data_IF_362025068162
#
_entry.id   IF_362025068162
#
_cell.length_a   1.000
_cell.length_b   1.000
_cell.length_c   1.000
_cell.angle_alpha   90.00
_cell.angle_beta   90.00
_cell.angle_gamma   90.00
#
_symmetry.space_group_name_H-M   'P 1'
#
loop_
_entity.id
_entity.type
_entity.pdbx_description
1 polymer ?
#
# COMPACT_ATOMS: atom_id res chain seq x y z
N UNK A 1 -0.80 -21.72 -29.52
CA UNK A 1 -0.24 -23.08 -29.43
C UNK A 1 -1.04 -23.79 -28.04
N UNK A 2 -1.74 -25.04 -28.47
CA UNK A 2 -1.98 -25.63 -27.59
C UNK A 2 -1.16 -25.74 -25.94
N UNK A 3 -1.29 -25.65 -24.85
CA UNK A 3 -0.66 -26.11 -23.49
C UNK A 3 0.01 -27.17 -23.55
N UNK A 4 1.45 -27.68 -23.24
CA UNK A 4 1.90 -28.65 -23.08
C UNK A 4 1.29 -29.43 -21.93
N UNK A 5 0.59 -30.32 -21.40
CA UNK A 5 0.45 -30.63 -20.56
C UNK A 5 1.32 -31.73 -19.15
N UNK A 6 2.49 -32.00 -19.80
CA UNK A 6 3.48 -32.28 -19.03
C UNK A 6 4.40 -31.63 -18.26
N UNK A 7 3.68 -29.82 -18.42
CA UNK A 7 4.53 -28.98 -17.77
C UNK A 7 3.15 -28.35 -16.76
N UNK A 8 2.25 -29.00 -16.48
CA UNK A 8 0.86 -28.37 -15.78
C UNK A 8 1.07 -28.87 -14.13
N UNK A 9 2.51 -28.90 -13.56
CA UNK A 9 2.70 -29.18 -12.51
C UNK A 9 3.39 -27.33 -12.17
N UNK A 10 3.64 -26.53 -12.86
CA UNK A 10 4.05 -25.38 -12.69
C UNK A 10 3.15 -24.12 -13.42
N UNK A 11 1.58 -24.48 -13.28
CA UNK A 11 1.28 -23.71 -13.80
C UNK A 11 0.35 -23.14 -12.57
N UNK A 12 0.20 -22.09 -11.70
CA UNK A 12 -0.71 -21.70 -11.11
C UNK A 12 -2.11 -20.85 -11.03
N UNK A 13 -1.89 -20.10 -12.36
CA UNK A 13 -3.41 -19.49 -12.24
C UNK A 13 -3.89 -19.67 -14.30
N UNK A 14 -4.60 -19.59 -14.50
CA UNK A 14 -5.05 -19.02 -16.07
C UNK A 14 -5.90 -17.73 -15.41
N UNK A 15 -6.26 -16.95 -16.03
CA UNK A 15 -7.03 -15.29 -15.51
C UNK A 15 -6.88 -14.34 -17.13
N UNK A 16 -8.24 -14.31 -17.43
CA UNK A 16 -8.77 -13.40 -18.53
C UNK A 16 -8.36 -12.11 -17.66
N UNK A 17 -8.09 -11.55 -17.13
CA UNK A 17 -7.85 -10.35 -16.04
C UNK A 17 -6.49 -10.50 -15.88
N UNK A 18 -5.56 -9.01 -15.86
CA UNK A 18 -4.60 -8.62 -15.37
C UNK A 18 -4.08 -9.15 -14.42
N UNK A 19 -3.05 -9.69 -14.38
CA UNK A 19 -2.14 -9.37 -12.51
C UNK A 19 -1.88 -8.77 -12.32
N UNK A 20 -1.71 -8.07 -11.24
CA UNK A 20 -0.86 -7.02 -10.94
C UNK A 20 0.70 -7.49 -11.06
N UNK A 21 1.19 -6.65 -11.21
CA UNK A 21 3.26 -7.00 -10.91
C UNK A 21 3.89 -6.46 -9.87
N UNK A 22 4.40 -7.62 -9.41
CA UNK A 22 5.26 -7.08 -8.01
C UNK A 22 6.50 -7.00 -9.02
N UNK A 23 7.25 -5.30 -8.32
CA UNK A 23 8.41 -4.73 -9.21
C UNK A 23 9.47 -4.38 -8.16
N UNK A 24 9.13 -4.46 -7.17
CA UNK A 24 9.98 -4.87 -5.54
C UNK A 24 9.24 -5.39 -4.60
N UNK A 25 10.44 -6.16 -4.11
CA UNK A 25 9.59 -7.37 -2.73
C UNK A 25 10.94 -7.71 -1.46
N UNK A 26 10.48 -8.24 -0.55
CA UNK A 26 11.77 -8.70 0.27
C UNK A 26 11.01 -8.43 1.92
N UNK A 27 12.48 -8.69 2.44
CA UNK A 27 11.84 -8.54 3.83
C UNK A 27 12.97 -6.88 4.73
N UNK A 28 12.75 -6.55 5.38
CA UNK A 28 14.03 -5.38 5.98
C UNK A 28 13.59 -5.48 7.43
N UNK A 29 14.71 -5.16 8.36
CA UNK A 29 14.10 -4.89 9.68
C UNK A 29 15.30 -3.52 10.05
N UNK A 30 14.60 -2.87 11.12
CA UNK A 30 15.27 -1.51 11.82
C UNK A 30 14.66 -1.53 12.92
N UNK A 31 15.70 -0.95 14.16
CA UNK A 31 14.97 -0.60 15.14
C UNK A 31 14.90 0.56 16.06
N UNK A 32 14.25 0.98 16.48
CA UNK A 32 13.49 2.19 16.98
C UNK A 32 13.57 2.35 18.40
N UNK A 33 14.35 3.39 19.12
CA UNK A 33 14.77 3.87 20.91
C UNK A 33 13.15 3.58 20.98
N UNK A 34 13.38 3.40 22.57
CA UNK A 34 12.20 3.92 23.42
C UNK A 34 11.64 5.16 22.89
N UNK A 35 10.32 5.44 23.50
CA UNK A 35 9.51 6.86 23.39
C UNK A 35 10.12 7.59 22.35
N UNK A 36 10.70 7.06 21.35
CA UNK A 36 10.93 7.81 19.58
C UNK A 36 10.35 7.39 18.66
N UNK A 37 10.54 8.29 17.53
CA UNK A 37 10.62 8.06 15.89
C UNK A 37 11.80 6.80 15.27
N UNK A 38 11.81 6.64 14.40
CA UNK A 38 13.11 6.32 14.07
C UNK A 38 12.73 5.60 11.95
N UNK A 39 13.75 5.99 11.25
CA UNK A 39 13.70 5.70 10.27
C UNK A 39 14.41 4.79 9.82
N UNK A 40 14.15 3.35 8.83
CA UNK A 40 14.84 2.50 8.39
C UNK A 40 14.85 3.22 6.54
N UNK A 41 15.77 2.71 5.98
CA UNK A 41 15.96 2.74 4.47
C UNK A 41 16.59 2.06 3.59
N UNK A 42 15.94 1.41 2.19
CA UNK A 42 16.59 0.68 1.46
C UNK A 42 16.46 1.48 0.12
N UNK A 43 17.24 0.97 -0.55
CA UNK A 43 17.02 1.54 -2.15
C UNK A 43 16.27 0.16 -2.66
N UNK A 44 15.59 0.85 -3.77
CA UNK A 44 14.91 -0.40 -4.76
C UNK A 44 15.86 -0.30 -5.68
N UNK A 45 16.41 0.89 -6.31
CA UNK A 45 17.09 0.81 -7.99
C UNK A 45 15.82 0.80 -8.45
N UNK A 46 14.53 0.96 -8.76
CA UNK A 46 13.97 1.21 -9.91
C UNK A 46 14.15 2.68 -10.25
N UNK A 47 13.50 2.87 -11.91
CA UNK A 47 13.46 4.28 -12.15
C UNK A 47 12.00 4.82 -11.89
N UNK A 48 11.53 4.66 -10.76
CA UNK A 48 10.07 5.19 -10.68
C UNK A 48 10.27 5.00 -8.95
N UNK A 49 9.30 5.45 -8.36
CA UNK A 49 8.65 5.42 -6.95
C UNK A 49 7.92 4.48 -7.05
N UNK A 50 7.98 2.95 -6.40
CA UNK A 50 7.02 1.89 -6.36
C UNK A 50 5.60 2.27 -5.24
N UNK A 51 4.44 1.52 -5.70
CA UNK A 51 3.19 1.68 -4.87
C UNK A 51 3.63 0.56 -3.65
N UNK A 52 3.74 0.92 -2.48
CA UNK A 52 4.49 0.43 -1.34
C UNK A 52 3.03 -0.44 -0.66
N UNK A 53 3.41 -1.51 -0.06
CA UNK A 53 2.30 -1.88 0.63
C UNK A 53 3.29 -3.01 1.66
N UNK A 54 2.35 -3.58 2.38
CA UNK A 54 3.49 -4.83 3.55
C UNK A 54 2.72 -5.16 4.91
N UNK A 55 3.60 -5.66 5.67
CA UNK A 55 2.99 -6.21 6.88
C UNK A 55 4.29 -6.04 7.80
N UNK A 56 4.44 -6.06 8.95
CA UNK A 56 5.10 -6.13 10.31
C UNK A 56 5.23 -6.49 11.11
N UNK A 57 6.01 -7.58 12.44
CA UNK A 57 5.73 -8.08 12.97
C UNK A 57 7.51 -7.33 14.33
N UNK A 58 6.92 -8.09 15.10
CA UNK A 58 8.33 -7.72 16.89
C UNK A 58 8.93 -8.60 16.96
N UNK A 59 9.26 -9.68 16.22
CA UNK A 59 9.66 -11.02 15.97
C UNK A 59 9.69 -11.77 14.38
N UNK A 60 10.97 -12.10 14.23
CA UNK A 60 12.04 -12.01 13.27
C UNK A 60 11.16 -13.46 12.33
N UNK A 61 10.32 -14.44 12.88
CA UNK A 61 9.95 -15.40 12.60
C UNK A 61 8.21 -14.95 11.83
N UNK A 62 7.76 -14.04 12.20
CA UNK A 62 7.34 -13.44 11.85
C UNK A 62 5.19 -14.14 12.57
N UNK A 63 5.81 -14.41 13.82
CA UNK A 63 4.66 -15.33 14.20
C UNK A 63 3.51 -14.69 14.39
N UNK A 64 3.54 -13.37 14.45
CA UNK A 64 2.24 -12.27 15.00
C UNK A 64 2.82 -11.14 13.54
N UNK A 65 1.38 -10.83 12.64
CA UNK A 65 1.51 -9.92 11.61
C UNK A 65 0.49 -8.83 11.79
N UNK A 66 0.82 -7.66 11.97
CA UNK A 66 0.37 -6.41 11.60
C UNK A 66 0.13 -5.49 10.57
N UNK A 67 -0.58 -5.27 9.95
CA UNK A 67 -0.68 -4.01 8.72
C UNK A 67 0.13 -3.26 8.78
N UNK A 68 0.19 -2.24 7.99
CA UNK A 68 0.93 -1.04 8.06
C UNK A 68 0.14 -0.04 8.23
N UNK A 69 0.56 1.29 9.38
CA UNK A 69 -0.50 1.72 10.23
C UNK A 69 -1.65 1.45 10.95
N UNK A 70 -1.91 0.33 11.06
CA UNK A 70 -2.22 -0.76 12.47
C UNK A 70 -1.12 -1.27 13.82
N UNK A 71 -1.92 -1.37 14.40
CA UNK A 71 -1.05 -1.85 15.96
C UNK A 71 -2.08 -2.13 16.71
N UNK A 72 -1.69 -2.98 17.56
CA UNK A 72 -2.59 -3.04 19.05
C UNK A 72 -2.86 -1.97 19.92
N UNK A 73 -4.00 -1.87 20.44
CA UNK A 73 -4.45 -0.92 21.54
C UNK A 73 -3.94 -0.45 22.62
N UNK A 74 -2.98 0.82 22.95
CA UNK A 74 -2.37 0.98 24.36
C UNK A 74 -3.59 0.48 24.77
N UNK A 75 -3.09 -0.72 26.06
CA UNK A 75 -3.80 -0.40 27.24
C UNK A 75 -3.68 1.07 28.57
N UNK A 76 -2.89 1.61 28.17
CA UNK A 76 -2.36 2.81 29.15
C UNK A 76 -2.22 4.42 27.86
N UNK A 77 -3.36 4.77 27.13
CA UNK A 77 -3.91 5.81 26.18
C UNK A 77 -3.49 6.83 26.95
N UNK A 78 -2.28 7.58 26.96
CA UNK A 78 -1.90 8.73 27.78
C UNK A 78 -2.14 9.82 27.05
N UNK A 79 -1.53 9.72 25.16
CA UNK A 79 -1.29 10.61 24.29
C UNK A 79 -1.24 9.96 22.91
N UNK A 80 -1.41 8.68 22.76
CA UNK A 80 -1.30 7.41 21.72
C UNK A 80 -2.36 6.63 21.94
N UNK A 81 -2.59 6.35 20.88
CA UNK A 81 -3.49 5.16 20.74
C UNK A 81 -2.91 3.79 20.39
N UNK A 82 -1.90 4.03 20.28
CA UNK A 82 -1.22 2.68 19.65
C UNK A 82 -0.35 2.81 20.27
N UNK A 83 1.16 1.48 20.78
CA UNK A 83 2.06 1.97 21.83
C UNK A 83 3.12 1.97 20.71
N UNK A 84 3.18 0.87 19.41
CA UNK A 84 4.05 1.14 18.35
C UNK A 84 3.20 1.09 17.14
N UNK A 85 3.89 1.83 15.97
CA UNK A 85 3.08 1.62 14.36
C UNK A 85 4.26 1.59 13.73
N UNK A 86 4.10 1.11 12.10
CA UNK A 86 4.78 1.40 11.27
C UNK A 86 4.39 1.41 9.95
N UNK A 87 4.99 2.38 9.10
CA UNK A 87 4.52 2.88 7.79
C UNK A 87 5.30 2.44 6.86
N UNK A 88 5.40 2.53 5.71
CA UNK A 88 5.84 3.01 4.28
C UNK A 88 5.68 3.59 3.32
N UNK A 89 6.67 3.86 2.71
CA UNK A 89 6.68 5.23 1.76
C UNK A 89 7.81 5.02 0.70
N UNK A 90 7.71 5.97 -0.66
CA UNK A 90 9.03 5.31 -1.46
C UNK A 90 9.28 6.18 -1.94
N UNK A 91 10.30 6.87 -2.65
CA UNK A 91 10.43 7.95 -2.96
C UNK A 91 11.46 7.51 -4.39
N UNK A 92 12.29 8.50 -5.21
CA UNK A 92 12.91 7.95 -6.87
C UNK A 92 13.85 6.94 -6.25
N UNK A 93 14.22 7.08 -5.11
CA UNK A 93 15.49 5.92 -4.94
C UNK A 93 15.29 5.21 -3.71
N UNK A 94 14.75 5.25 -2.21
CA UNK A 94 14.60 4.53 -1.30
C UNK A 94 12.88 4.24 -1.10
N UNK A 95 12.70 2.95 -0.42
CA UNK A 95 11.94 2.36 0.21
C UNK A 95 12.12 2.74 1.65
N UNK A 96 10.99 3.70 2.16
CA UNK A 96 11.63 4.25 3.67
C UNK A 96 10.20 3.48 4.44
N UNK A 97 10.62 3.06 5.63
CA UNK A 97 10.02 2.23 6.50
C UNK A 97 10.19 3.55 7.86
N UNK A 98 9.06 4.09 8.45
CA UNK A 98 8.89 4.94 9.59
C UNK A 98 8.25 4.00 10.70
N UNK A 99 8.83 4.24 11.89
CA UNK A 99 8.30 3.53 12.93
C UNK A 99 8.14 4.43 13.69
N UNK A 100 7.46 4.35 14.95
CA UNK A 100 6.97 4.88 15.45
C UNK A 100 7.18 3.84 17.48
N UNK A 101 7.93 4.23 18.28
CA UNK A 101 7.34 3.47 19.59
C UNK A 101 7.34 4.16 21.11
N UNK A 102 6.50 3.86 21.64
CA UNK A 102 5.81 4.52 22.54
C UNK A 102 6.27 3.84 23.81
N UNK A 103 6.78 2.24 23.88
CA UNK A 103 7.42 1.83 24.79
C UNK A 103 8.00 2.13 25.86
N UNK A 104 8.39 1.79 26.86
CA UNK A 104 9.84 2.05 27.80
C UNK A 104 11.07 1.11 27.06
N UNK A 105 11.46 0.34 26.05
CA UNK A 105 12.37 0.09 25.47
C UNK A 105 12.44 0.14 23.95
N UNK A 106 13.36 0.06 23.12
CA UNK A 106 13.94 -0.23 22.11
C UNK A 106 12.95 -1.36 21.08
N UNK A 107 12.12 -1.48 20.53
CA UNK A 107 11.56 -2.01 19.29
C UNK A 107 12.48 -2.73 17.93
N UNK A 108 12.82 -3.65 17.52
CA UNK A 108 13.08 -3.90 16.53
C UNK A 108 11.92 -4.90 15.40
N UNK A 109 11.34 -3.91 14.35
CA UNK A 109 10.82 -4.11 13.44
C UNK A 109 11.11 -4.90 12.63
N UNK A 110 10.38 -6.33 12.36
CA UNK A 110 10.58 -7.28 11.29
C UNK A 110 9.81 -6.53 10.08
N UNK A 111 9.86 -6.30 8.47
CA UNK A 111 8.78 -5.87 7.78
C UNK A 111 9.05 -6.37 6.53
N UNK A 112 7.64 -7.14 6.46
CA UNK A 112 7.56 -7.94 5.22
C UNK A 112 6.93 -6.73 4.06
N UNK A 113 7.47 -6.12 2.84
CA UNK A 113 7.27 -5.68 1.79
C UNK A 113 6.85 -6.14 0.52
N UNK A 114 6.39 -5.26 -0.56
CA UNK A 114 6.17 -5.33 -1.87
C UNK A 114 5.93 -4.11 -2.20
N UNK A 115 5.81 -3.93 -3.87
CA UNK A 115 5.69 -2.48 -4.08
C UNK A 115 5.03 -2.78 -5.68
N UNK A 116 4.02 -2.14 -6.37
CA UNK A 116 3.82 -2.52 -7.60
C UNK A 116 4.10 -1.30 -8.12
N UNK A 117 3.99 -1.18 -9.65
CA UNK A 117 4.00 -0.41 -10.71
C UNK A 117 3.51 0.62 -10.79
N UNK A 118 3.67 2.32 -10.56
CA UNK A 118 2.41 3.38 -10.51
C UNK A 118 1.73 3.65 -11.44
N UNK A 119 0.48 3.99 -12.01
CA UNK A 119 -0.24 3.91 -12.40
C UNK A 119 0.21 5.05 -14.24
N UNK A 120 1.18 5.88 -13.50
CA UNK A 120 2.01 7.07 -14.41
C UNK A 120 2.75 6.33 -15.18
N UNK A 121 3.43 4.90 -14.94
CA UNK A 121 4.84 4.59 -15.55
C UNK A 121 4.32 2.76 -16.28
N UNK A 122 4.61 2.93 -17.73
CA UNK A 122 4.68 1.79 -18.14
C UNK A 122 6.13 1.26 -18.29
N UNK A 123 7.10 0.53 -17.28
CA UNK A 123 8.18 -0.18 -17.54
C UNK A 123 7.88 -1.48 -18.39
N UNK A 124 8.64 -1.84 -19.31
CA UNK A 124 8.92 -3.43 -19.30
C UNK A 124 9.30 -4.24 -18.56
N UNK A 125 8.53 -4.47 -17.70
CA UNK A 125 9.02 -5.29 -16.54
C UNK A 125 8.71 -6.89 -17.20
N UNK A 126 9.64 -7.62 -17.15
CA UNK A 126 9.47 -8.69 -17.77
C UNK A 126 8.74 -9.87 -17.15
N UNK A 127 8.87 -10.08 -15.80
CA UNK A 127 8.05 -10.82 -14.80
C UNK A 127 8.37 -9.49 -13.15
N UNK A 128 7.39 -10.09 -12.57
CA UNK A 128 7.25 -9.94 -11.13
C UNK A 128 8.51 -10.43 -10.49
N UNK A 129 9.09 -10.15 -9.57
CA UNK A 129 10.56 -10.56 -8.76
C UNK A 129 10.41 -11.82 -8.19
N UNK A 130 11.11 -12.56 -9.09
CA UNK A 130 11.32 -13.76 -8.26
C UNK A 130 11.52 -14.07 -6.88
N UNK A 131 11.82 -13.07 -6.10
CA UNK A 131 12.10 -13.72 -4.79
C UNK A 131 10.46 -13.61 -3.71
N UNK A 132 9.49 -13.08 -4.38
CA UNK A 132 7.92 -12.99 -3.93
C UNK A 132 7.49 -13.88 -4.37
N UNK A 133 8.05 -15.16 -4.72
CA UNK A 133 7.46 -16.51 -4.98
C UNK A 133 7.01 -16.72 -3.76
N UNK A 134 8.28 -16.55 -2.96
CA UNK A 134 7.75 -17.24 -1.01
C UNK A 134 7.29 -16.47 -0.60
N UNK A 135 6.84 -14.83 -0.78
CA UNK A 135 5.63 -14.08 -0.07
C UNK A 135 4.18 -14.98 -0.25
N UNK A 136 4.03 -15.86 0.75
CA UNK A 136 2.83 -16.53 1.24
C UNK A 136 1.65 -14.85 1.49
N UNK A 137 1.35 -14.05 0.41
CA UNK A 137 0.13 -13.04 0.36
C UNK A 137 -0.89 -14.65 0.63
N UNK A 138 -2.13 -14.17 1.74
CA UNK A 138 -2.24 -15.16 2.04
C UNK A 138 -3.42 -16.41 1.31
N UNK A 139 -3.43 -17.64 1.40
CA UNK A 139 -3.49 -18.97 -0.14
C UNK A 139 -5.14 -18.86 -0.39
N UNK A 140 -5.99 -17.61 0.18
CA UNK A 140 -7.53 -18.00 0.09
C UNK A 140 -7.52 -16.03 -0.84
N UNK A 141 -6.15 -15.35 -1.43
CA UNK A 141 -5.94 -13.88 -1.74
C UNK A 141 -5.35 -14.47 -2.79
N UNK A 142 -4.77 -15.74 -3.64
CA UNK A 142 -3.18 -15.92 -4.09
C UNK A 142 -3.20 -14.98 -5.58
N UNK A 143 -4.49 -14.57 -6.11
CA UNK A 143 -3.81 -14.13 -7.21
C UNK A 143 -5.46 -13.11 -7.57
N UNK A 144 -4.94 -11.42 -6.82
CA UNK A 144 -5.87 -10.54 -7.07
C UNK A 144 -5.92 -10.06 -8.31
N UNK A 145 -7.29 -10.91 -9.12
CA UNK A 145 -7.44 -9.98 -10.51
C UNK A 145 -7.82 -8.49 -10.88
N UNK A 146 -6.87 -7.94 -11.24
CA UNK A 146 -6.81 -6.21 -11.35
C UNK A 146 -8.05 -6.17 -12.52
N UNK A 147 -9.17 -5.57 -11.44
CA UNK A 147 -10.41 -4.95 -12.08
C UNK A 147 -10.42 -3.50 -13.11
N UNK A 148 -10.14 -2.57 -12.14
CA UNK A 148 -9.58 -0.95 -12.08
C UNK A 148 -8.57 -0.63 -12.03
N UNK A 149 -7.49 0.16 -12.68
CA UNK A 149 -6.24 0.85 -11.98
C UNK A 149 -6.11 2.08 -12.62
N UNK A 150 -6.10 3.24 -11.92
CA UNK A 150 -5.55 4.09 -12.89
C UNK A 150 -4.94 5.50 -11.85
N UNK A 151 -4.96 6.63 -12.07
CA UNK A 151 -4.87 7.76 -11.15
C UNK A 151 -5.70 9.48 -11.53
N UNK A 152 -5.96 9.93 -10.37
CA UNK A 152 -6.64 11.08 -9.85
C UNK A 152 -5.36 11.72 -9.80
N UNK A 153 -5.21 13.04 -11.04
CA UNK A 153 -4.01 14.34 -10.60
C UNK A 153 -5.26 15.66 -10.00
N UNK A 154 -4.59 16.05 -8.51
CA UNK A 154 -5.33 17.16 -8.03
C UNK A 154 -4.29 18.17 -8.36
N UNK A 155 -4.31 19.29 -9.18
CA UNK A 155 -3.63 20.36 -9.44
C UNK A 155 -3.08 21.14 -8.54
N UNK A 156 -1.95 21.71 -8.30
CA UNK A 156 -1.95 22.75 -6.87
C UNK A 156 -2.85 23.77 -7.09
N UNK A 157 -3.18 24.20 -5.71
CA UNK A 157 -4.39 25.73 -5.78
C UNK A 157 -3.37 26.97 -4.86
N UNK A 158 -3.74 27.79 -5.57
CA UNK A 158 -3.37 28.42 -4.14
C UNK A 158 -4.55 28.86 -3.00
N UNK A 159 -5.69 29.01 -3.17
CA UNK A 159 -6.18 28.74 -2.20
C UNK A 159 -6.82 27.12 -1.44
N UNK A 160 -7.22 26.90 -0.22
CA UNK A 160 -7.56 26.06 0.35
C UNK A 160 -9.08 25.40 -0.66
N UNK A 161 -8.93 23.92 -0.99
CA UNK A 161 -10.17 23.56 -1.71
C UNK A 161 -10.51 22.18 -1.66
N UNK A 162 -11.60 21.74 -1.46
CA UNK A 162 -12.15 20.24 -1.10
C UNK A 162 -12.77 20.02 -2.40
N UNK A 163 -11.95 18.45 -2.76
CA UNK A 163 -12.55 18.11 -4.22
C UNK A 163 -13.30 16.78 -3.34
N UNK A 164 -13.95 15.91 -4.63
CA UNK A 164 -14.49 14.87 -4.43
C UNK A 164 -14.60 14.29 -5.59
N UNK A 165 -13.64 12.75 -5.93
CA UNK A 165 -14.05 12.24 -7.34
C UNK A 165 -14.80 11.18 -6.53
N UNK A 166 -15.28 10.51 -7.47
CA UNK A 166 -16.22 9.24 -7.82
C UNK A 166 -16.16 8.64 -8.69
N UNK A 167 -15.37 7.28 -8.33
CA UNK A 167 -15.05 6.29 -9.59
C UNK A 167 -15.73 5.19 -9.46
N UNK A 168 -16.61 5.23 -10.58
CA UNK A 168 -17.47 3.83 -10.53
C UNK A 168 -16.75 2.63 -11.43
N UNK A 169 -16.95 2.16 -9.96
CA UNK A 169 -16.76 0.08 -10.32
C UNK A 169 -17.93 -0.75 -10.80
N UNK A 170 -18.60 -0.17 -10.13
CA UNK A 170 -20.38 -1.76 -10.80
C UNK A 170 -20.18 -3.14 -10.79
N UNK A 171 -19.47 -3.35 -9.47
CA UNK A 171 -19.28 -4.87 -9.29
C UNK A 171 -20.68 -5.01 -8.42
N UNK A 172 -21.42 -4.19 -7.55
CA UNK A 172 -22.16 -4.86 -7.01
C UNK A 172 -22.29 -5.21 -5.65
N UNK A 173 -20.77 -5.18 -5.33
CA UNK A 173 -20.41 -5.28 -4.05
C UNK A 173 -19.08 -4.67 -3.48
N UNK A 174 -18.93 -4.66 -2.60
CA UNK A 174 -17.84 -3.94 -1.99
C UNK A 174 -16.08 -4.58 -2.16
N UNK A 175 -15.58 -4.14 -3.13
CA UNK A 175 -14.42 -5.12 -3.60
C UNK A 175 -13.17 -4.26 -3.19
N UNK A 176 -11.97 -5.64 -3.22
CA UNK A 176 -10.82 -4.92 -2.62
C UNK A 176 -10.29 -3.77 -3.47
N UNK A 177 -10.14 -2.77 -2.23
CA UNK A 177 -9.04 -2.11 -3.13
C UNK A 177 -8.02 -1.54 -2.60
N UNK A 178 -7.08 -0.92 -2.88
CA UNK A 178 -5.87 0.00 -2.74
C UNK A 178 -5.67 0.87 -3.18
N UNK A 179 -5.31 1.74 -2.43
CA UNK A 179 -4.93 3.70 -2.98
C UNK A 179 -3.65 4.15 -2.13
N UNK A 180 -2.83 4.68 -3.15
CA UNK A 180 -1.91 5.69 -2.57
C UNK A 180 -1.69 7.26 -2.72
N UNK A 181 -0.85 7.78 -2.32
CA UNK A 181 -1.17 9.55 -2.31
C UNK A 181 0.68 9.52 -3.17
N UNK A 182 0.65 9.96 -4.13
CA UNK A 182 1.88 10.94 -4.27
C UNK A 182 2.09 12.41 -4.16
N UNK A 183 2.60 12.80 -3.70
CA UNK A 183 3.21 14.14 -3.26
C UNK A 183 4.63 14.50 -3.16
N UNK A 184 4.99 15.39 -4.02
CA UNK A 184 6.20 15.92 -4.10
C UNK A 184 7.44 14.88 -4.61
N UNK A 185 6.86 13.66 -5.47
CA UNK A 185 7.65 12.53 -5.72
C UNK A 185 7.96 11.17 -4.82
N UNK A 186 6.97 11.92 -3.51
CA UNK A 186 6.98 10.86 -2.50
C UNK A 186 5.58 10.04 -2.86
N UNK A 187 5.78 8.46 -2.30
CA UNK A 187 4.53 7.56 -2.40
C UNK A 187 3.85 7.19 -1.31
N UNK A 188 3.05 7.49 -0.68
CA UNK A 188 2.41 6.59 0.62
C UNK A 188 1.35 6.00 0.21
N UNK A 189 0.63 4.71 1.10
CA UNK A 189 0.03 4.20 0.66
C UNK A 189 -1.43 5.05 1.98
N UNK A 190 -2.59 4.95 1.55
CA UNK A 190 -3.72 5.28 1.71
C UNK A 190 -4.87 4.32 2.80
N UNK A 191 -4.97 4.56 3.80
CA UNK A 191 -6.47 4.08 4.25
C UNK A 191 -7.53 4.10 3.27
N UNK A 192 -8.18 2.54 3.60
CA UNK A 192 -9.87 2.78 2.43
C UNK A 192 -10.54 2.51 4.04
N UNK A 193 -11.81 3.06 3.74
CA UNK A 193 -12.54 2.72 4.41
C UNK A 193 -13.86 2.61 3.57
N UNK A 194 -14.93 1.82 4.66
CA UNK A 194 -16.20 1.55 4.33
C UNK A 194 -16.85 2.84 4.12
N UNK A 195 -17.75 2.81 2.97
CA UNK A 195 -18.69 3.93 2.82
C UNK A 195 -19.57 4.46 4.06
N UNK A 196 -19.37 5.29 4.23
CA UNK A 196 -19.62 6.34 4.82
C UNK A 196 -18.54 7.20 6.13
N UNK A 197 -17.84 6.07 6.51
CA UNK A 197 -16.68 6.48 7.37
C UNK A 197 -15.53 6.99 6.80
N UNK A 198 -15.72 8.17 6.46
CA UNK A 198 -14.59 9.16 5.86
C UNK A 198 -14.13 9.70 7.10
N UNK A 199 -12.95 9.33 7.51
CA UNK A 199 -12.37 10.41 8.57
C UNK A 199 -11.86 11.43 7.88
N UNK A 200 -11.18 12.23 9.20
CA UNK A 200 -11.03 13.83 9.30
C UNK A 200 -9.51 13.37 8.34
N UNK A 201 -9.05 12.98 7.44
CA UNK A 201 -7.62 12.68 7.03
C UNK A 201 -7.70 13.62 5.34
N UNK A 202 -6.62 14.42 5.58
CA UNK A 202 -6.28 15.15 4.54
C UNK A 202 -6.73 14.60 2.74
N UNK A 203 -6.95 13.35 2.62
CA UNK A 203 -7.28 12.35 1.42
C UNK A 203 -7.82 11.11 2.18
N UNK A 204 -9.38 10.89 2.00
CA UNK A 204 -9.60 10.24 2.59
C UNK A 204 -10.44 8.97 1.09
N UNK A 205 -10.09 7.76 1.60
CA UNK A 205 -10.83 7.16 0.53
C UNK A 205 -11.41 6.11 1.04
N UNK A 206 -12.69 5.83 0.26
CA UNK A 206 -13.86 5.39 0.91
C UNK A 206 -14.42 3.87 -0.07
N UNK A 207 -14.97 3.11 -0.09
CA UNK A 207 -15.42 2.23 -0.55
C UNK A 207 -16.89 1.71 -1.04
N UNK A 208 -17.82 1.69 -1.91
CA UNK A 208 -19.04 0.95 -1.88
C UNK A 208 -19.22 -0.02 -2.59
N UNK A 209 -20.71 -0.68 -2.84
CA UNK A 209 -20.71 -2.13 -3.75
C UNK A 209 -21.08 -1.09 -4.97
N UNK A 210 -20.41 0.18 -5.54
CA UNK A 210 -20.55 0.86 -6.87
C UNK A 210 -19.56 1.70 -7.14
N UNK A 211 -18.92 2.26 -5.67
CA UNK A 211 -18.37 3.56 -6.36
C UNK A 211 -17.00 3.34 -5.48
N UNK A 212 -15.83 3.59 -5.88
CA UNK A 212 -14.47 4.32 -5.32
C UNK A 212 -14.56 5.67 -4.66
N UNK A 213 -14.46 6.46 -3.53
CA UNK A 213 -14.99 7.31 -3.43
C UNK A 213 -13.32 7.92 -2.89
N UNK A 214 -12.65 9.31 -3.40
CA UNK A 214 -11.40 9.50 -3.04
C UNK A 214 -12.24 11.49 -2.47
N UNK A 215 -11.93 11.83 -1.39
CA UNK A 215 -11.98 12.77 -0.79
C UNK A 215 -10.99 13.59 -0.62
N UNK A 216 -10.50 14.62 -1.23
CA UNK A 216 -9.43 15.43 -0.97
C UNK A 216 -9.41 16.79 -0.63
N UNK A 217 -8.74 17.39 0.48
CA UNK A 217 -8.13 18.55 1.15
C UNK A 217 -6.97 19.34 0.45
N UNK A 218 -6.95 19.63 -0.89
CA UNK A 218 -5.96 20.41 -1.07
C UNK A 218 -5.56 22.15 -0.57
N UNK A 219 -4.68 21.94 0.44
CA UNK A 219 -4.15 23.13 1.28
C UNK A 219 -3.50 24.18 0.26
N UNK A 220 -4.17 25.41 0.38
CA UNK A 220 -3.22 26.41 -0.08
C UNK A 220 -1.88 26.74 -0.60
N UNK A 221 -1.23 26.26 -1.60
CA UNK A 221 0.23 26.10 -1.66
C UNK A 221 0.44 24.76 -1.58
N UNK A 222 -0.24 23.71 -1.97
CA UNK A 222 0.58 22.42 -1.91
C UNK A 222 0.48 21.93 -3.37
N UNK A 223 1.67 21.49 -3.45
CA UNK A 223 2.12 20.55 -4.48
C UNK A 223 0.76 20.02 -5.44
N UNK A 224 1.14 19.53 -6.66
CA UNK A 224 -0.01 18.58 -7.30
C UNK A 224 0.04 17.53 -6.19
N UNK A 225 -1.09 16.99 -6.03
CA UNK A 225 -1.09 15.46 -5.46
C UNK A 225 -1.66 14.11 -6.86
N UNK A 226 -1.23 13.17 -6.58
CA UNK A 226 -1.78 12.36 -7.43
C UNK A 226 -2.54 11.10 -6.58
N UNK A 227 -3.53 10.67 -6.59
CA UNK A 227 -3.89 9.36 -5.99
C UNK A 227 -4.22 8.23 -7.08
N UNK A 228 -3.23 7.44 -6.57
CA UNK A 228 -3.18 5.99 -7.11
C UNK A 228 -4.21 5.10 -6.85
N UNK A 229 -5.06 4.50 -7.20
CA UNK A 229 -5.78 3.23 -7.00
C UNK A 229 -5.61 2.00 -7.99
N UNK A 230 -6.15 0.60 -7.12
CA UNK A 230 -6.16 -0.51 -7.67
C UNK A 230 -7.74 -0.96 -7.22
N UNK A 231 -8.46 -1.52 -7.76
CA UNK A 231 -9.72 -2.08 -7.59
C UNK A 231 -10.00 -3.51 -7.94
N UNK A 232 -9.52 -4.53 -7.53
CA UNK A 232 -9.55 -6.15 -7.64
C UNK A 232 -10.88 -6.68 -7.57
N UNK A 233 -10.92 -8.02 -8.33
CA UNK A 233 -12.62 -8.14 -8.45
C UNK A 233 -12.91 -8.96 -7.37
N UNK A 234 -11.79 -9.84 -6.70
CA UNK A 234 -11.36 -10.92 -5.36
C UNK A 234 -12.10 -10.14 -3.64
N UNK A 235 -12.67 -10.32 -3.20
CA UNK A 235 -13.07 -9.70 -2.04
C UNK A 235 -12.60 -10.38 -0.50
#
# INVERSE_FOLDING_TARGET
MPANPTTSNNFLVTTDYPLDKVVVGGTANFTVPANTTGVGRLAHKLPFAPLMMGSYSLTSDYAVLYGLNTAPVSLSPALRLYDYIVNINSDANDIIFSGENYTGSPITFYVRYYGLEPSTVDADLLRTQSNVDNFQLNTDYNYTKLYLSDYFEYPSSPSTTSVTTIIPHGLGRVPQVMTWSEKSGTIAPLSVHDAGDLQAEPIATSVDATNLIIKTEIAGGTPTIRVHYRVYLDA
#
